data_IF_447156249275
#
_entry.id   IF_447156249275
#
_cell.length_a   1.000
_cell.length_b   1.000
_cell.length_c   1.000
_cell.angle_alpha   90.00
_cell.angle_beta   90.00
_cell.angle_gamma   90.00
#
_symmetry.space_group_name_H-M   'P 1'
#
loop_
_entity.id
_entity.type
_entity.pdbx_description
1 polymer ?
#
# COMPACT_ATOMS: atom_id res chain seq x y z
N UNK A 1 1.29 -11.28 -1.07
CA UNK A 1 -0.19 -10.92 -0.96
C UNK A 1 -0.90 -10.89 0.60
N UNK A 2 -0.68 -10.62 1.22
CA UNK A 2 -1.37 -10.47 2.50
C UNK A 2 -2.65 -9.97 2.95
N UNK A 3 -3.41 -10.83 3.05
CA UNK A 3 -4.81 -10.70 3.17
C UNK A 3 -5.55 -10.33 4.41
N UNK A 4 -6.28 -9.29 4.21
CA UNK A 4 -6.69 -8.43 5.42
C UNK A 4 -7.53 -9.76 6.87
N UNK A 5 -6.83 -9.84 7.95
CA UNK A 5 -7.34 -10.55 8.54
C UNK A 5 -8.85 -9.95 9.58
N UNK A 6 -9.48 -8.97 9.79
CA UNK A 6 -10.51 -8.18 10.11
C UNK A 6 -11.62 -8.20 8.66
N UNK A 7 -11.60 -8.78 7.30
CA UNK A 7 -12.56 -9.01 6.28
C UNK A 7 -13.43 -10.34 6.58
N UNK A 8 -14.01 -10.36 6.99
CA UNK A 8 -15.29 -11.50 6.87
C UNK A 8 -14.71 -12.98 6.07
N UNK A 9 -15.08 -13.69 6.23
CA UNK A 9 -14.20 -15.11 5.34
C UNK A 9 -15.30 -14.83 4.03
N UNK A 10 -16.37 -14.48 3.83
CA UNK A 10 -17.26 -14.34 2.40
C UNK A 10 -16.83 -13.33 1.78
N UNK A 11 -15.43 -12.17 2.40
CA UNK A 11 -15.00 -11.59 1.77
C UNK A 11 -13.99 -11.87 0.64
N UNK A 12 -13.55 -13.51 0.91
CA UNK A 12 -12.31 -14.08 0.45
C UNK A 12 -12.74 -15.01 -0.96
N UNK A 13 -12.26 -14.83 -1.89
CA UNK A 13 -12.85 -15.57 -3.51
C UNK A 13 -13.26 -14.49 -4.17
N UNK A 14 -13.12 -14.45 -5.35
CA UNK A 14 -13.44 -13.17 -6.43
C UNK A 14 -12.29 -12.35 -6.44
N UNK A 15 -12.51 -11.17 -7.42
CA UNK A 15 -11.68 -9.70 -8.10
C UNK A 15 -11.58 -8.63 -7.18
N UNK A 16 -10.77 -8.44 -6.54
CA UNK A 16 -10.71 -7.17 -5.86
C UNK A 16 -9.80 -6.22 -7.79
N UNK A 17 -10.79 -4.87 -7.09
CA UNK A 17 -10.09 -4.10 -8.21
C UNK A 17 -9.20 -2.77 -7.30
N UNK A 18 -7.92 -2.40 -7.70
CA UNK A 18 -6.83 -1.69 -7.25
C UNK A 18 -7.13 -0.20 -7.29
N UNK A 19 -8.14 0.34 -6.26
CA UNK A 19 -8.23 2.04 -6.13
C UNK A 19 -7.14 2.61 -6.31
N UNK A 20 -5.68 2.43 -6.43
CA UNK A 20 -4.68 3.57 -6.37
C UNK A 20 -3.78 2.70 -7.23
N UNK A 21 -3.31 3.84 -7.70
CA UNK A 21 -1.21 3.60 -8.24
C UNK A 21 -0.69 3.54 -6.61
N UNK A 22 0.63 2.86 -6.31
CA UNK A 22 1.48 2.93 -5.24
C UNK A 22 3.05 3.25 -5.89
N UNK A 23 3.86 4.34 -5.22
CA UNK A 23 4.60 5.12 -5.54
C UNK A 23 5.33 5.05 -4.19
N UNK A 24 7.06 5.05 -4.02
CA UNK A 24 7.54 5.08 -2.88
C UNK A 24 7.81 7.05 -3.03
N UNK A 25 8.72 7.22 -1.55
CA UNK A 25 9.23 8.42 -1.74
C UNK A 25 10.27 9.21 -2.93
N UNK A 26 10.44 8.52 -3.51
CA UNK A 26 10.86 9.08 -4.66
C UNK A 26 11.05 8.97 -5.85
N UNK A 27 9.40 8.16 -5.84
CA UNK A 27 8.63 8.94 -7.05
C UNK A 27 8.47 7.66 -7.86
N UNK A 28 9.28 6.51 -7.34
CA UNK A 28 9.20 5.37 -8.03
C UNK A 28 7.95 4.21 -7.82
N UNK A 29 7.74 3.35 -8.77
CA UNK A 29 6.30 2.40 -9.00
C UNK A 29 7.11 1.33 -7.91
N UNK A 30 5.84 1.18 -6.68
CA UNK A 30 5.62 0.03 -6.03
C UNK A 30 5.11 -0.90 -6.31
N UNK A 31 5.77 -2.36 -7.20
CA UNK A 31 5.10 -3.51 -7.61
C UNK A 31 4.24 -4.16 -6.73
N UNK A 32 3.26 -5.05 -6.82
CA UNK A 32 3.06 -6.02 -6.37
C UNK A 32 3.51 -7.77 -5.61
N UNK A 33 4.62 -7.36 -6.08
CA UNK A 33 5.57 -9.07 -6.00
C UNK A 33 6.60 -8.63 -5.06
N UNK A 34 6.91 -7.15 -4.61
CA UNK A 34 7.75 -6.84 -3.31
C UNK A 34 7.39 -7.04 -2.11
N UNK A 35 8.12 -6.75 -1.64
CA UNK A 35 7.71 -6.93 0.34
C UNK A 35 7.94 -5.96 0.49
N UNK A 36 7.23 -5.44 1.92
CA UNK A 36 7.21 -3.71 2.44
C UNK A 36 9.11 -3.73 2.67
N UNK A 37 9.87 -4.72 3.19
CA UNK A 37 11.13 -4.27 3.48
C UNK A 37 11.69 -3.79 1.65
N UNK A 38 11.49 -4.17 0.71
CA UNK A 38 11.78 -3.73 -0.66
C UNK A 38 11.79 -1.41 -0.70
N UNK A 39 10.84 -1.45 -0.02
CA UNK A 39 10.57 -0.18 0.06
C UNK A 39 11.66 0.73 0.59
N UNK A 40 12.37 1.41 -0.28
CA UNK A 40 13.80 2.19 0.24
C UNK A 40 13.25 3.24 1.76
N UNK A 41 13.95 3.31 2.49
CA UNK A 41 13.62 4.54 3.15
C UNK A 41 14.32 5.76 2.49
N UNK A 42 12.59 6.37 2.50
CA UNK A 42 12.82 8.00 3.07
C UNK A 42 12.69 8.91 3.96
N UNK A 43 13.97 9.35 4.60
CA UNK A 43 14.14 9.77 5.44
C UNK A 43 14.23 8.93 7.05
N UNK A 44 14.45 7.99 6.76
CA UNK A 44 14.60 6.87 7.75
C UNK A 44 12.91 6.22 8.01
N UNK A 45 11.74 6.70 7.29
CA UNK A 45 10.40 5.67 7.02
C UNK A 45 10.25 5.42 5.81
N UNK A 46 9.44 3.90 5.75
CA UNK A 46 8.97 3.60 4.69
C UNK A 46 7.66 4.33 3.94
N UNK A 47 7.69 4.90 3.07
CA UNK A 47 6.77 6.32 2.58
C UNK A 47 5.89 5.39 0.99
N UNK A 48 4.93 5.27 1.32
CA UNK A 48 3.87 4.70 0.65
C UNK A 48 3.02 5.88 -0.28
N UNK A 49 2.65 6.03 -1.25
CA UNK A 49 2.00 6.88 -1.71
C UNK A 49 0.95 6.61 -2.53
N UNK A 50 -0.42 7.17 -2.32
CA UNK A 50 -1.75 6.64 -2.86
C UNK A 50 -2.04 7.58 -4.23
N UNK A 51 -1.57 7.11 -5.10
CA UNK A 51 -1.76 8.02 -6.28
C UNK A 51 -2.74 7.54 -7.31
N UNK A 52 -3.45 8.47 -7.99
CA UNK A 52 -4.61 8.30 -8.80
C UNK A 52 -4.09 6.70 -9.95
N UNK A 53 -5.01 5.55 -9.73
CA UNK A 53 -4.46 4.64 -10.78
C UNK A 53 -3.83 4.87 -12.30
N UNK A 54 -3.06 4.62 -12.92
CA UNK A 54 -3.01 4.77 -14.46
C UNK A 54 -3.42 4.18 -15.22
N UNK A 55 -4.03 2.96 -14.90
CA UNK A 55 -4.57 2.01 -15.52
C UNK A 55 -5.94 1.02 -14.30
N UNK A 56 -6.83 0.56 -14.64
CA UNK A 56 -7.42 -0.30 -13.42
C UNK A 56 -6.80 -1.75 -13.78
N UNK A 57 -6.12 -1.91 -12.53
CA UNK A 57 -5.56 -3.39 -12.33
C UNK A 57 -6.71 -4.07 -11.45
N UNK A 58 -6.39 -5.62 -11.66
CA UNK A 58 -7.12 -6.34 -10.52
C UNK A 58 -6.38 -7.38 -10.29
N UNK A 59 -6.85 -8.18 -9.33
CA UNK A 59 -6.03 -9.75 -8.72
C UNK A 59 -7.02 -10.35 -7.78
N UNK A 60 -7.52 -11.77 -8.33
CA UNK A 60 -8.05 -12.62 -7.38
C UNK A 60 -7.60 -12.09 -5.57
N UNK A 61 -8.37 -12.19 -4.54
CA UNK A 61 -8.75 -12.34 -3.81
C UNK A 61 -8.71 -13.56 -2.79
N UNK A 62 -7.69 -13.87 -2.89
CA UNK A 62 -7.19 -15.05 -2.44
C UNK A 62 -6.16 -15.24 -1.24
N UNK A 63 -6.47 -16.37 0.04
CA UNK A 63 -5.70 -16.66 1.32
C UNK A 63 -4.80 -17.57 0.93
N UNK A 64 -3.83 -17.36 0.31
CA UNK A 64 -2.59 -18.29 -0.16
C UNK A 64 -2.21 -18.66 0.71
N UNK A 65 -1.72 -18.53 2.08
CA UNK A 65 -1.01 -18.75 3.36
C UNK A 65 -2.41 -18.68 4.18
N UNK A 66 -3.25 -20.00 3.88
CA UNK A 66 -4.50 -19.88 5.80
C UNK A 66 -3.84 -19.91 6.93
N UNK A 67 -2.52 -20.76 6.97
CA UNK A 67 -2.07 -20.40 8.64
C UNK A 67 -1.11 -19.11 9.04
N UNK A 68 -0.85 -18.35 7.82
CA UNK A 68 0.14 -16.82 8.13
C UNK A 68 -1.25 -15.97 8.88
N UNK A 69 -1.10 -15.63 10.07
CA UNK A 69 -1.82 -14.03 10.57
C UNK A 69 -0.54 -13.42 9.88
N UNK A 70 -1.12 -12.41 9.15
CA UNK A 70 -0.89 -10.67 9.13
C UNK A 70 -1.99 -9.81 9.98
N UNK A 71 -1.33 -8.69 10.79
CA UNK A 71 -1.92 -7.72 11.64
C UNK A 71 -1.08 -6.17 10.87
N UNK A 72 -2.26 -5.60 10.80
CA UNK A 72 -2.58 -4.07 10.38
C UNK A 72 -2.97 -2.90 11.71
N UNK A 73 -1.50 -2.25 11.70
CA UNK A 73 -1.97 -1.18 13.11
C UNK A 73 -1.94 0.16 12.81
N UNK A 74 -2.75 0.78 12.96
CA UNK A 74 -2.66 1.98 12.51
C UNK A 74 -2.42 3.01 13.31
N UNK A 75 -1.54 3.62 13.58
CA UNK A 75 -0.86 4.36 15.06
C UNK A 75 -1.28 5.80 14.63
N UNK A 76 -2.25 6.12 13.90
CA UNK A 76 -2.85 7.45 13.91
C UNK A 76 -2.86 8.30 12.54
N UNK A 77 -3.78 9.34 12.51
CA UNK A 77 -3.43 9.92 11.07
C UNK A 77 -2.78 11.36 11.34
N UNK A 78 -1.29 11.72 10.64
CA UNK A 78 -1.12 13.18 10.35
C UNK A 78 -1.81 14.05 10.34
N UNK A 79 -1.49 14.88 11.05
CA UNK A 79 -2.19 16.46 11.24
C UNK A 79 -1.72 16.98 9.93
N UNK A 80 -3.10 18.01 9.31
CA UNK A 80 -2.66 18.44 7.68
C UNK A 80 -1.79 19.29 7.20
N UNK A 81 -1.12 19.70 8.20
CA UNK A 81 0.26 20.58 7.94
C UNK A 81 0.99 19.76 7.98
N UNK A 82 1.21 18.38 8.85
CA UNK A 82 2.41 17.58 8.40
C UNK A 82 2.28 16.43 7.49
N UNK A 83 1.04 16.54 6.88
CA UNK A 83 1.13 15.74 6.20
C UNK A 83 1.34 16.52 4.72
N UNK A 84 0.99 17.90 4.46
CA UNK A 84 1.16 18.96 3.82
C UNK A 84 2.68 18.80 3.50
N UNK A 85 3.70 18.98 4.32
CA UNK A 85 5.08 19.21 4.54
C UNK A 85 5.87 17.84 4.39
N UNK A 86 4.89 16.36 4.11
CA UNK A 86 5.66 15.21 3.96
C UNK A 86 5.86 15.09 2.09
N UNK A 87 4.12 15.63 1.48
CA UNK A 87 3.93 16.05 0.31
C UNK A 87 4.68 16.98 -0.19
N UNK A 88 5.41 17.95 0.07
CA UNK A 88 6.07 18.78 -0.41
C UNK A 88 7.43 17.95 -0.56
N UNK A 89 8.09 16.92 0.25
CA UNK A 89 9.51 16.68 0.02
C UNK A 89 9.32 15.55 -0.79
N UNK A 90 8.68 14.89 -0.75
CA UNK A 90 8.06 13.20 -2.02
C UNK A 90 8.31 14.00 -3.07
N UNK A 91 9.21 13.12 -4.08
CA UNK A 91 9.65 13.27 -5.40
C UNK A 91 7.53 12.52 -6.06
N UNK A 92 7.70 13.89 -7.22
CA UNK A 92 6.34 13.45 -8.02
C UNK A 92 6.69 11.78 -8.71
N UNK A 93 5.34 11.27 -8.92
CA UNK A 93 5.23 9.75 -10.08
C UNK A 93 6.04 10.27 -10.77
N UNK A 94 7.46 9.43 -11.19
CA UNK A 94 8.27 9.14 -12.46
C UNK A 94 7.39 8.83 -13.86
#
# INVERSE_FOLDING_TARGET
MAVATDAPEERFGGTVVGSFNLVDGYGKWIWNEGAPADIPLFEGARVVVLDPPPYQRSWNNIRRFPMMSASLTVAGALPPAEAADWLDRIAPPA
#
